data_IF_581957903188
#
_entry.id   IF_581957903188
#
_cell.length_a   1.000
_cell.length_b   1.000
_cell.length_c   1.000
_cell.angle_alpha   90.00
_cell.angle_beta   90.00
_cell.angle_gamma   90.00
#
_symmetry.space_group_name_H-M   'P 1'
#
loop_
_entity.id
_entity.type
_entity.pdbx_description
1 polymer ?
#
# COMPACT_ATOMS: atom_id res chain seq x y z
N UNK A 1 -16.48 -8.98 37.48
CA UNK A 1 -16.11 -8.89 36.60
C UNK A 1 -16.06 -8.07 35.16
N UNK A 2 -17.57 -7.23 35.35
CA UNK A 2 -17.38 -5.96 34.71
C UNK A 2 -16.54 -5.03 34.68
N UNK A 3 -16.10 -5.00 35.87
CA UNK A 3 -15.07 -3.68 36.23
C UNK A 3 -13.16 -4.25 35.91
N UNK A 4 -13.14 -5.48 35.16
CA UNK A 4 -11.66 -5.46 34.40
C UNK A 4 -11.93 -5.39 33.39
N UNK A 5 -13.25 -6.21 32.74
CA UNK A 5 -13.31 -5.42 31.74
C UNK A 5 -12.93 -4.35 30.41
N UNK A 6 -13.44 -3.58 31.40
CA UNK A 6 -13.86 -1.90 30.86
C UNK A 6 -11.75 -1.51 30.63
N UNK A 7 -11.01 -1.60 32.05
CA UNK A 7 -10.26 -1.04 31.61
C UNK A 7 -8.64 -2.08 30.44
N UNK A 8 -9.22 -3.65 30.38
CA UNK A 8 -8.71 -3.91 29.55
C UNK A 8 -9.35 -4.00 27.91
N UNK A 9 -10.58 -3.29 27.72
CA UNK A 9 -10.86 -2.84 25.86
C UNK A 9 -10.14 -1.74 26.00
N UNK A 10 -9.81 -0.75 26.90
CA UNK A 10 -9.13 -0.06 27.24
C UNK A 10 -8.08 0.34 26.67
N UNK A 11 -7.27 -0.62 27.51
CA UNK A 11 -5.67 -1.03 26.73
C UNK A 11 -5.65 -1.40 25.42
N UNK A 12 -6.53 -2.46 25.04
CA UNK A 12 -6.47 -2.93 23.71
C UNK A 12 -7.08 -1.98 22.86
N UNK A 13 -7.98 -1.20 22.99
CA UNK A 13 -8.53 -0.09 22.04
C UNK A 13 -6.74 1.05 21.86
N UNK A 14 -6.09 1.41 22.80
CA UNK A 14 -4.76 2.26 23.18
C UNK A 14 -3.73 1.31 21.99
N UNK A 15 -3.56 0.03 22.64
CA UNK A 15 -2.56 -0.80 21.60
C UNK A 15 -3.06 -0.45 20.02
N UNK A 16 -3.52 -0.91 19.73
CA UNK A 16 -4.36 -0.59 18.10
C UNK A 16 -4.39 0.52 17.51
N UNK A 17 -4.95 1.84 18.19
CA UNK A 17 -4.90 2.83 17.74
C UNK A 17 -3.24 3.21 17.72
N UNK A 18 -2.62 2.77 18.49
CA UNK A 18 -0.59 3.30 18.52
C UNK A 18 0.06 2.42 17.31
N UNK A 19 -0.68 1.31 16.73
CA UNK A 19 -0.29 0.24 15.37
C UNK A 19 -1.28 1.09 14.04
N UNK A 20 -1.78 2.01 14.22
CA UNK A 20 -2.71 2.86 13.07
C UNK A 20 -2.58 4.37 13.13
N UNK A 21 -2.20 4.79 14.39
CA UNK A 21 -2.03 6.34 13.93
C UNK A 21 -1.05 7.17 14.22
N UNK A 22 -0.31 8.26 13.18
CA UNK A 22 -0.26 9.49 13.19
C UNK A 22 0.52 9.74 12.35
N UNK A 23 2.12 9.03 11.89
CA UNK A 23 3.04 10.03 10.58
C UNK A 23 2.37 9.51 9.00
N UNK A 24 1.44 8.42 9.33
CA UNK A 24 1.66 8.22 7.55
C UNK A 24 0.43 9.39 6.98
N UNK A 25 -0.68 9.55 7.67
CA UNK A 25 -1.89 9.41 7.47
C UNK A 25 -1.94 11.00 7.38
N UNK A 26 -0.74 12.26 8.15
CA UNK A 26 -1.10 13.41 7.65
C UNK A 26 -0.09 13.83 6.50
N UNK A 27 0.91 12.68 6.34
CA UNK A 27 2.07 12.40 5.22
C UNK A 27 0.47 12.13 3.61
N UNK A 28 -0.46 10.81 3.82
CA UNK A 28 -1.45 10.79 3.27
C UNK A 28 -2.31 11.67 2.47
N UNK A 29 -2.81 12.59 3.54
CA UNK A 29 -3.20 14.10 3.36
C UNK A 29 -2.84 15.15 2.46
N UNK A 30 -1.59 15.15 2.94
CA UNK A 30 -0.56 15.93 2.08
C UNK A 30 -0.43 15.65 0.71
N UNK A 31 -0.20 14.30 0.43
CA UNK A 31 0.08 13.48 -0.48
C UNK A 31 -1.18 13.35 -1.62
N UNK A 32 -2.16 13.26 -0.94
CA UNK A 32 -3.56 13.38 -1.85
C UNK A 32 -4.04 14.63 -2.29
N UNK A 33 -3.46 16.03 -1.69
CA UNK A 33 -3.34 17.54 -2.23
C UNK A 33 -2.61 17.78 -3.07
N UNK A 34 -1.39 16.87 -3.79
CA UNK A 34 -0.57 16.87 -4.66
C UNK A 34 0.13 15.80 -5.57
N UNK A 35 -0.94 15.43 -6.43
CA UNK A 35 -1.20 14.48 -7.31
C UNK A 35 0.46 14.47 -7.61
N UNK A 36 1.40 15.53 -8.46
CA UNK A 36 2.43 15.08 -8.71
C UNK A 36 3.75 14.43 -8.22
N UNK A 37 3.44 15.04 -6.69
CA UNK A 37 4.58 14.33 -5.79
C UNK A 37 4.23 12.75 -5.41
N UNK A 38 3.14 12.63 -5.54
CA UNK A 38 2.40 11.56 -4.82
C UNK A 38 2.70 10.48 -6.25
N UNK A 39 2.64 10.95 -7.33
CA UNK A 39 3.22 9.87 -8.68
C UNK A 39 4.57 9.90 -8.51
N UNK A 40 5.50 11.06 -8.51
CA UNK A 40 6.75 10.59 -8.29
C UNK A 40 7.20 10.02 -7.36
N UNK A 41 6.68 9.91 -6.00
CA UNK A 41 6.80 9.00 -4.79
C UNK A 41 6.59 7.30 -4.90
N UNK A 42 5.12 7.49 -6.00
CA UNK A 42 4.79 6.13 -6.40
C UNK A 42 5.38 5.40 -7.04
N UNK A 43 6.05 6.03 -7.90
CA UNK A 43 7.46 5.60 -8.43
C UNK A 43 8.72 5.34 -7.82
N UNK A 44 9.26 5.78 -6.98
CA UNK A 44 10.16 5.43 -6.28
C UNK A 44 9.84 4.17 -5.27
N UNK A 45 8.86 4.03 -4.98
CA UNK A 45 8.22 2.69 -4.52
C UNK A 45 7.66 1.50 -4.81
N UNK A 46 7.87 1.64 -6.73
CA UNK A 46 7.79 0.77 -7.55
C UNK A 46 9.33 0.20 -7.69
N UNK A 47 10.42 0.96 -7.72
CA UNK A 47 11.25 0.89 -7.63
C UNK A 47 12.48 -0.05 -7.06
N UNK A 48 12.59 0.67 -5.93
CA UNK A 48 12.90 0.09 -4.05
C UNK A 48 12.28 0.81 -3.00
N UNK A 49 10.81 -0.27 -2.68
CA UNK A 49 10.60 0.74 -1.36
C UNK A 49 10.72 0.39 -0.27
N UNK A 50 12.16 -0.82 -0.04
CA UNK A 50 13.59 -0.54 1.11
C UNK A 50 14.04 0.38 1.06
N UNK A 51 14.82 1.36 0.05
CA UNK A 51 15.34 2.25 0.16
C UNK A 51 14.36 3.91 0.27
N UNK A 52 13.31 3.90 -0.28
CA UNK A 52 12.32 4.44 -0.22
C UNK A 52 11.55 5.19 1.22
N UNK A 53 11.62 3.80 1.93
CA UNK A 53 11.09 3.78 2.86
C UNK A 53 9.67 3.21 3.23
N UNK A 54 9.01 2.23 3.81
CA UNK A 54 8.13 1.43 4.30
C UNK A 54 7.07 2.40 4.27
N UNK A 55 7.01 3.00 5.46
CA UNK A 55 5.82 4.55 6.09
C UNK A 55 5.83 5.20 4.50
N UNK A 56 6.48 5.76 4.08
CA UNK A 56 6.52 6.81 2.98
C UNK A 56 5.32 5.96 1.97
N UNK A 57 5.81 4.94 1.38
CA UNK A 57 5.38 3.92 0.93
C UNK A 57 3.93 3.63 0.61
N UNK A 58 3.43 3.31 2.34
CA UNK A 58 2.62 3.10 3.24
C UNK A 58 1.34 4.18 2.64
N UNK A 59 1.97 5.49 3.37
CA UNK A 59 1.16 6.86 2.99
C UNK A 59 1.12 6.99 1.74
N UNK A 60 1.85 6.84 0.41
CA UNK A 60 1.81 7.12 -0.43
C UNK A 60 0.54 5.84 -1.36
N UNK A 61 0.51 4.97 -0.78
CA UNK A 61 -0.56 4.00 -1.34
C UNK A 61 -1.91 4.43 -0.79
N UNK A 62 -1.90 4.81 0.44
CA UNK A 62 -3.33 5.57 1.26
C UNK A 62 -3.81 6.36 0.30
N UNK A 63 -2.96 7.46 0.24
CA UNK A 63 -3.22 8.85 -0.43
C UNK A 63 -3.48 8.61 -1.84
N UNK A 64 -3.38 7.08 -2.79
CA UNK A 64 -3.34 7.15 -4.04
C UNK A 64 -5.13 6.43 -3.73
N UNK A 65 -5.24 5.51 -2.92
CA UNK A 65 -6.72 4.96 -2.79
C UNK A 65 -7.91 5.89 -2.28
N UNK A 66 -7.32 7.12 -1.20
CA UNK A 66 -8.42 8.22 -1.04
C UNK A 66 -8.31 8.79 -2.02
N UNK A 67 -8.03 9.16 -2.61
CA UNK A 67 -7.75 9.84 -4.29
C UNK A 67 -8.96 8.91 -5.57
N UNK A 68 -8.40 7.91 -5.80
CA UNK A 68 -9.08 7.14 -6.25
C UNK A 68 -10.78 6.58 -6.04
N UNK A 69 -10.50 6.50 -4.91
CA UNK A 69 -12.28 6.49 -4.39
C UNK A 69 -13.22 7.78 -4.04
N UNK A 70 -12.74 9.12 -4.06
CA UNK A 70 -12.92 10.07 -4.14
C UNK A 70 -13.48 11.22 -5.43
N UNK A 71 -12.80 10.04 -6.43
CA UNK A 71 -12.94 10.14 -7.90
C UNK A 71 -12.14 11.67 -8.56
N UNK A 72 -11.20 11.78 -7.46
CA UNK A 72 -10.36 13.17 -7.78
C UNK A 72 -8.80 12.73 -8.56
N UNK A 73 -9.05 11.22 -8.59
CA UNK A 73 -8.05 10.55 -9.88
C UNK A 73 -8.57 11.06 -11.41
N UNK A 74 -7.29 11.85 -11.83
CA UNK A 74 -8.03 12.60 -12.93
C UNK A 74 -7.26 11.64 -14.21
N UNK A 75 -7.89 11.75 -15.63
CA UNK A 75 -7.56 11.29 -16.69
C UNK A 75 -6.38 11.93 -16.83
N UNK A 76 -6.14 13.45 -16.51
CA UNK A 76 -4.85 13.64 -16.48
C UNK A 76 -3.38 13.47 -15.74
N UNK A 77 -3.23 12.49 -14.87
CA UNK A 77 -2.43 12.01 -14.39
C UNK A 77 -1.28 10.90 -15.45
N UNK A 78 -2.19 10.25 -16.46
CA UNK A 78 -1.97 9.25 -17.16
C UNK A 78 -2.16 9.99 -18.78
N UNK A 79 -1.29 10.89 -18.85
CA UNK A 79 -1.41 11.66 -19.91
C UNK A 79 -1.49 10.83 -21.43
N UNK A 80 0.03 9.92 -20.96
CA UNK A 80 0.90 9.06 -22.41
C UNK A 80 0.92 7.52 -21.76
N UNK A 81 1.37 6.87 -22.60
CA UNK A 81 1.33 5.74 -22.70
C UNK A 81 2.61 5.07 -21.90
N UNK A 82 3.59 5.90 -21.56
CA UNK A 82 4.81 6.29 -20.78
C UNK A 82 4.71 6.48 -18.97
N UNK A 83 3.37 7.19 -19.11
CA UNK A 83 2.99 7.65 -17.61
C UNK A 83 2.58 6.18 -17.20
N UNK A 84 1.98 5.39 -17.66
CA UNK A 84 0.95 4.26 -17.30
C UNK A 84 1.93 3.29 -16.78
N UNK A 85 1.38 2.83 -15.06
CA UNK A 85 2.22 1.62 -14.64
C UNK A 85 2.14 0.48 -15.57
N UNK A 86 3.35 0.42 -15.18
CA UNK A 86 3.56 -1.36 -16.35
C UNK A 86 2.83 -2.23 -15.94
N UNK A 87 2.13 -3.29 -16.60
CA UNK A 87 1.49 -4.29 -16.71
C UNK A 87 2.25 -5.56 -16.08
N UNK A 88 2.33 -6.10 -14.91
CA UNK A 88 2.83 -7.30 -14.87
C UNK A 88 2.65 -8.68 -15.85
N UNK A 89 3.47 -9.83 -16.39
CA UNK A 89 2.81 -10.58 -16.35
C UNK A 89 2.45 -11.78 -15.94
N UNK A 90 2.71 -11.63 -15.03
CA UNK A 90 1.11 -12.08 -14.01
C UNK A 90 1.09 -11.76 -12.41
N UNK A 91 0.65 -11.74 -12.06
CA UNK A 91 -0.36 -11.57 -10.78
C UNK A 91 0.09 -12.06 -9.43
N UNK A 92 0.97 -13.22 -9.61
CA UNK A 92 1.34 -13.87 -8.48
C UNK A 92 2.86 -14.48 -8.66
N UNK A 93 3.54 -13.50 -9.62
CA UNK A 93 4.93 -13.62 -9.32
C UNK A 93 5.75 -12.60 -8.21
N UNK A 94 6.69 -12.45 -8.04
CA UNK A 94 7.15 -11.45 -7.04
C UNK A 94 7.69 -10.89 -7.57
N UNK A 95 7.62 -9.30 -7.75
CA UNK A 95 8.69 -8.73 -8.61
C UNK A 95 10.29 -8.65 -8.82
N UNK A 96 10.67 -9.47 -7.97
CA UNK A 96 12.00 -9.67 -8.22
C UNK A 96 12.53 -11.20 -9.14
N UNK A 97 11.06 -11.50 -9.64
CA UNK A 97 11.56 -13.02 -10.67
C UNK A 97 12.26 -14.08 -10.38
N UNK A 98 12.50 -13.81 -8.55
CA UNK A 98 12.72 -15.27 -7.78
C UNK A 98 11.40 -16.32 -7.24
N UNK A 99 10.95 -16.41 -8.36
CA UNK A 99 9.11 -17.53 -7.98
C UNK A 99 10.36 -17.78 -7.11
N UNK A 100 8.96 -18.43 -5.43
CA UNK A 100 9.47 -19.62 -5.02
C UNK A 100 9.30 -20.56 -5.63
N UNK A 101 10.00 -21.73 -4.65
CA UNK A 101 10.10 -22.88 -5.40
C UNK A 101 9.01 -23.39 -4.77
N UNK A 102 7.97 -23.71 -6.11
CA UNK A 102 6.88 -24.33 -5.35
C UNK A 102 7.45 -26.04 -5.96
N UNK A 103 7.13 -27.08 -4.41
CA UNK A 103 7.32 -28.08 -4.86
C UNK A 103 6.15 -29.15 -6.11
N UNK A 104 6.91 -29.39 -6.54
CA UNK A 104 5.64 -30.17 -7.69
C UNK A 104 4.56 -31.42 -6.98
N UNK A 105 3.73 -30.78 -7.10
CA UNK A 105 2.38 -32.27 -6.49
C UNK A 105 2.32 -33.08 -7.82
N UNK A 106 2.55 -34.00 -7.63
CA UNK A 106 2.71 -34.83 -8.06
C UNK A 106 0.86 -35.41 -8.53
N UNK A 107 0.85 -35.24 -9.98
CA UNK A 107 -0.44 -35.49 -10.75
C UNK A 107 -0.91 -37.09 -11.03
N UNK A 108 -1.58 -37.17 -9.62
CA UNK A 108 -2.12 -38.38 -9.38
C UNK A 108 -3.43 -38.80 -10.53
N UNK A 109 -3.68 -39.77 -11.66
CA UNK A 109 -4.42 -40.12 -13.05
C UNK A 109 -5.18 -41.25 -12.27
N UNK A 110 -6.36 -41.41 -12.36
CA UNK A 110 -7.28 -42.58 -12.78
C UNK A 110 -7.39 -42.83 -14.50
#
# INVERSE_FOLDING_TARGET
MRCVLVPSVLVLAALLAACSEQPADHLADALAADPLRLKALRAQCADDRQATGEDACRAAAEAFRRRFFSGQAGPDEYQTLADLPPIPPSFEEPADGMAPAVPAEPKDTP
#
